data_IF_672165273286
#
_entry.id   IF_672165273286
#
_cell.length_a   1.000
_cell.length_b   1.000
_cell.length_c   1.000
_cell.angle_alpha   90.00
_cell.angle_beta   90.00
_cell.angle_gamma   90.00
#
_symmetry.space_group_name_H-M   'P 1'
#
loop_
_entity.id
_entity.type
_entity.pdbx_description
1 polymer ?
#
# COMPACT_ATOMS: atom_id res chain seq x y z
N UNK A 1 0.64 -9.22 8.44
CA UNK A 1 1.91 -8.82 7.35
C UNK A 1 3.31 -9.49 8.14
N UNK A 2 3.45 -8.50 9.57
CA UNK A 2 4.84 -8.93 10.07
C UNK A 2 5.07 -10.73 10.45
N UNK A 3 3.87 -11.33 10.79
CA UNK A 3 4.11 -12.59 11.14
C UNK A 3 5.09 -13.33 9.59
N UNK A 4 4.40 -12.95 8.52
CA UNK A 4 4.90 -13.35 7.31
C UNK A 4 6.07 -13.03 6.90
N UNK A 5 6.50 -12.00 7.21
CA UNK A 5 8.06 -11.46 7.30
C UNK A 5 8.53 -11.92 8.27
N UNK A 6 8.79 -12.16 9.16
CA UNK A 6 9.60 -13.04 10.55
C UNK A 6 9.57 -14.21 10.16
N UNK A 7 8.36 -15.05 9.62
CA UNK A 7 8.93 -16.28 9.20
C UNK A 7 9.97 -16.52 8.07
N UNK A 8 9.79 -15.50 6.92
CA UNK A 8 10.28 -15.75 5.71
C UNK A 8 12.19 -15.29 6.05
N UNK A 9 12.20 -14.33 7.09
CA UNK A 9 13.83 -13.82 7.47
C UNK A 9 13.86 -14.55 8.76
N UNK A 10 13.61 -15.86 9.38
CA UNK A 10 14.17 -16.66 10.38
C UNK A 10 13.89 -15.82 11.84
N UNK A 11 12.97 -14.86 11.57
CA UNK A 11 12.75 -14.15 13.64
C UNK A 11 11.79 -15.29 14.20
N UNK A 12 12.34 -15.28 15.06
CA UNK A 12 11.16 -16.03 15.91
C UNK A 12 9.90 -14.68 16.75
N UNK A 13 8.52 -15.04 16.98
CA UNK A 13 7.66 -14.41 16.84
C UNK A 13 7.91 -14.26 18.53
N UNK A 14 8.36 -15.41 19.32
CA UNK A 14 8.16 -15.27 21.12
C UNK A 14 9.05 -14.28 21.44
N UNK A 15 10.41 -13.63 20.84
CA UNK A 15 11.00 -12.98 20.91
C UNK A 15 10.87 -11.73 20.85
N UNK A 16 9.36 -11.02 20.51
CA UNK A 16 8.85 -9.90 20.00
C UNK A 16 8.05 -9.37 20.63
N UNK A 17 8.27 -8.18 21.55
CA UNK A 17 6.92 -7.98 22.36
C UNK A 17 6.42 -6.79 21.83
N UNK A 18 5.41 -6.99 21.62
CA UNK A 18 3.90 -6.03 20.89
C UNK A 18 3.66 -4.65 21.60
N UNK A 19 3.89 -3.66 21.38
CA UNK A 19 3.23 -2.57 21.84
C UNK A 19 2.15 -1.94 21.38
N UNK A 20 1.03 -2.03 21.10
CA UNK A 20 -0.28 -1.23 20.38
C UNK A 20 -0.29 -0.13 20.94
N UNK A 21 -0.63 0.44 19.93
CA UNK A 21 -0.40 2.48 19.77
C UNK A 21 -1.22 2.82 19.12
N UNK A 22 -2.11 3.89 18.70
CA UNK A 22 -2.54 5.17 17.97
C UNK A 22 -1.69 5.26 16.95
N UNK A 23 -2.09 5.49 15.66
CA UNK A 23 -0.89 5.24 15.03
C UNK A 23 -0.47 6.84 14.62
N UNK A 24 -0.97 7.88 15.10
CA UNK A 24 0.17 9.14 15.21
C UNK A 24 0.65 9.10 16.35
N UNK A 25 0.99 8.12 17.58
CA UNK A 25 2.36 7.76 18.51
C UNK A 25 3.14 6.95 18.00
N UNK A 26 2.85 6.57 16.60
CA UNK A 26 4.09 5.46 16.20
C UNK A 26 5.22 5.94 15.87
N UNK A 27 5.76 6.76 15.45
CA UNK A 27 6.65 7.69 14.65
C UNK A 27 7.74 8.21 15.94
N UNK A 28 7.09 9.01 16.70
CA UNK A 28 7.24 9.89 18.02
C UNK A 28 7.84 8.50 19.02
N UNK A 29 6.87 7.48 19.36
CA UNK A 29 7.36 6.56 20.30
C UNK A 29 8.85 5.74 19.28
N UNK A 30 8.76 5.87 18.55
CA UNK A 30 10.20 4.75 17.92
C UNK A 30 11.37 6.14 18.08
N UNK A 31 11.14 7.34 17.61
CA UNK A 31 12.05 8.57 17.79
C UNK A 31 12.53 8.75 19.44
N UNK A 32 11.53 8.60 20.18
CA UNK A 32 11.97 8.57 22.00
C UNK A 32 12.81 7.02 22.29
N UNK A 33 13.22 6.35 21.72
CA UNK A 33 13.37 4.95 22.27
C UNK A 33 12.47 4.30 22.93
N UNK A 34 11.13 4.24 22.79
CA UNK A 34 10.20 3.23 23.59
C UNK A 34 9.82 2.32 22.81
N UNK A 35 9.99 1.82 21.91
CA UNK A 35 9.47 1.00 20.70
C UNK A 35 11.25 0.93 19.70
N UNK A 36 11.56 -0.50 19.55
CA UNK A 36 12.85 -0.52 18.91
C UNK A 36 12.61 -0.30 17.21
N UNK A 37 11.49 -0.60 16.53
CA UNK A 37 10.73 -0.76 15.43
C UNK A 37 9.15 -0.16 15.68
N UNK A 38 9.07 0.12 13.93
CA UNK A 38 7.47 -0.06 13.93
C UNK A 38 7.06 -0.61 12.53
N UNK A 39 5.53 -0.65 12.62
CA UNK A 39 5.55 -1.31 10.95
C UNK A 39 4.84 -0.21 10.71
N UNK A 40 4.69 -0.12 9.36
CA UNK A 40 3.75 0.81 8.25
C UNK A 40 3.90 1.10 6.92
N UNK A 41 3.40 1.50 6.20
CA UNK A 41 4.00 1.90 5.02
C UNK A 41 5.07 2.95 5.23
N UNK A 42 6.35 2.51 4.13
CA UNK A 42 7.23 2.72 4.37
C UNK A 42 7.51 4.52 4.08
N UNK A 43 6.78 5.55 2.93
CA UNK A 43 6.53 6.16 2.55
C UNK A 43 6.42 7.10 3.84
N UNK A 44 4.89 6.40 4.49
CA UNK A 44 4.01 7.68 5.78
C UNK A 44 5.35 7.69 7.15
N UNK A 45 5.68 6.46 7.72
CA UNK A 45 6.59 6.34 8.85
C UNK A 45 8.01 7.34 8.05
N UNK A 46 8.57 6.61 7.09
CA UNK A 46 10.25 7.52 6.79
C UNK A 46 9.88 8.90 6.76
N UNK A 47 9.09 9.82 6.07
CA UNK A 47 8.56 11.06 6.16
C UNK A 47 8.20 11.91 7.24
N UNK A 48 7.08 10.99 8.08
CA UNK A 48 7.26 11.38 9.20
C UNK A 48 8.24 11.62 10.48
N UNK A 49 9.19 10.47 10.46
CA UNK A 49 10.14 10.70 11.29
C UNK A 49 11.27 11.57 10.28
N UNK A 50 11.34 11.86 9.58
CA UNK A 50 12.22 13.21 8.90
C UNK A 50 11.31 14.53 10.08
N UNK A 51 9.86 14.41 9.32
CA UNK A 51 9.22 15.89 9.62
C UNK A 51 9.01 16.01 11.34
N UNK A 52 9.71 15.06 12.05
CA UNK A 52 10.23 14.81 13.54
C UNK A 52 11.78 15.30 13.84
N UNK A 53 12.29 15.63 12.67
CA UNK A 53 13.67 15.82 12.98
C UNK A 53 14.86 14.40 12.55
N UNK A 54 14.55 13.85 12.60
CA UNK A 54 15.34 12.67 12.07
C UNK A 54 15.92 12.17 10.99
N UNK A 55 17.08 12.34 11.07
CA UNK A 55 18.24 11.87 9.71
C UNK A 55 17.81 10.98 8.90
N UNK A 56 17.66 11.07 7.48
CA UNK A 56 17.25 10.09 6.30
C UNK A 56 18.05 8.40 6.69
N UNK A 57 19.75 9.19 6.89
CA UNK A 57 20.58 8.16 7.01
C UNK A 57 20.42 7.41 8.52
N UNK A 58 19.87 8.33 9.67
CA UNK A 58 19.49 7.23 10.99
C UNK A 58 18.03 6.13 10.83
N UNK A 59 17.66 5.99 9.17
CA UNK A 59 16.33 5.53 9.50
C UNK A 59 16.71 3.93 8.42
N UNK A 60 16.94 2.77 9.38
CA UNK A 60 16.97 2.07 8.35
C UNK A 60 15.15 1.55 8.30
N UNK A 61 15.08 0.51 6.61
CA UNK A 61 14.05 0.21 6.06
C UNK A 61 14.25 -1.06 5.80
N UNK A 62 13.44 -2.06 6.15
CA UNK A 62 13.21 -3.33 5.61
C UNK A 62 12.20 -3.22 5.23
N UNK A 63 11.82 -3.28 3.60
CA UNK A 63 10.59 -3.57 3.14
C UNK A 63 10.11 -4.88 2.86
N UNK A 64 8.83 -5.65 2.88
CA UNK A 64 8.75 -6.60 3.19
C UNK A 64 8.58 -6.71 1.95
N UNK A 65 8.44 -6.76 0.91
CA UNK A 65 8.23 -6.62 -0.80
C UNK A 65 9.55 -6.94 -1.10
N UNK A 66 10.76 -7.02 -0.38
CA UNK A 66 11.76 -7.81 -0.52
C UNK A 66 12.04 -9.18 -0.40
N UNK A 67 10.79 -9.76 0.67
CA UNK A 67 11.43 -11.07 0.80
C UNK A 67 9.58 -11.49 0.92
N UNK A 68 8.93 -11.50 0.57
CA UNK A 68 7.43 -11.74 0.17
C UNK A 68 6.46 -11.18 -1.10
N UNK A 69 6.43 -12.04 -1.46
CA UNK A 69 5.00 -11.29 -2.90
C UNK A 69 3.99 -10.81 -2.07
N UNK A 70 4.07 -9.63 -1.63
CA UNK A 70 3.15 -8.79 -1.33
C UNK A 70 2.47 -8.12 -2.33
N UNK A 71 0.72 -7.97 -2.06
CA UNK A 71 -0.05 -7.16 -3.17
C UNK A 71 -0.22 -6.16 -1.67
N UNK A 72 -0.27 -5.04 -2.09
CA UNK A 72 -0.37 -3.73 -1.40
C UNK A 72 -1.84 -3.73 -1.01
N UNK A 73 -2.15 -1.88 -1.62
CA UNK A 73 -2.89 -1.61 -1.16
C UNK A 73 -4.48 -2.06 -2.48
N UNK A 74 -5.95 -2.09 -2.28
CA UNK A 74 -6.92 -2.49 -2.88
C UNK A 74 -7.95 -1.85 -2.67
N UNK A 75 -9.03 -1.71 -3.75
CA UNK A 75 -10.37 -1.34 -3.21
C UNK A 75 -11.01 -2.52 -2.74
N UNK A 76 -11.25 -1.98 -1.86
CA UNK A 76 -12.60 -3.17 -1.40
C UNK A 76 -14.10 -2.42 -1.25
N UNK A 77 -15.06 -2.97 -1.69
CA UNK A 77 -16.11 -2.55 -1.92
C UNK A 77 -17.57 -3.66 -1.09
N UNK A 78 -18.00 -2.74 -0.44
CA UNK A 78 -19.30 -4.29 0.38
C UNK A 78 -19.91 -4.69 -0.58
N UNK A 79 -20.45 -5.90 -0.79
CA UNK A 79 -20.83 -7.33 -2.00
C UNK A 79 -22.37 -6.61 -2.17
N UNK A 80 -22.92 -6.11 -0.85
CA UNK A 80 -24.38 -5.77 -1.09
C UNK A 80 -24.58 -4.15 -2.04
N UNK A 81 -23.33 -3.52 -2.13
CA UNK A 81 -23.50 -2.37 -2.77
C UNK A 81 -23.19 -2.75 -3.86
N UNK A 82 -22.16 -3.77 -4.64
CA UNK A 82 -21.69 -4.06 -5.55
C UNK A 82 -23.12 -4.91 -6.57
N UNK A 83 -23.63 -5.67 -5.61
CA UNK A 83 -24.70 -6.68 -6.18
C UNK A 83 -25.91 -5.24 -6.69
N UNK A 84 -26.06 -4.35 -5.83
CA UNK A 84 -26.77 -3.59 -6.81
C UNK A 84 -26.55 -2.46 -7.28
N UNK A 85 -25.20 -2.31 -7.34
CA UNK A 85 -24.28 -0.81 -8.35
C UNK A 85 -23.20 -1.20 -8.86
N UNK A 86 -23.40 -2.49 -9.80
CA UNK A 86 -21.85 -2.74 -10.37
C UNK A 86 -21.67 -1.94 -10.87
N UNK A 87 -22.26 -0.80 -11.97
CA UNK A 87 -21.88 0.27 -12.89
C UNK A 87 -21.30 1.25 -12.55
N UNK A 88 -22.04 1.40 -10.83
CA UNK A 88 -21.34 2.48 -9.91
C UNK A 88 -19.95 2.35 -9.99
N UNK A 89 -18.85 1.22 -9.73
CA UNK A 89 -18.25 0.60 -8.98
C UNK A 89 -17.47 0.92 -10.27
N UNK A 90 -17.67 0.30 -11.66
CA UNK A 90 -16.61 0.09 -13.20
C UNK A 90 -16.39 1.36 -12.97
N UNK A 91 -17.45 2.54 -12.69
CA UNK A 91 -17.35 4.25 -13.19
C UNK A 91 -16.23 4.44 -12.58
N UNK A 92 -16.33 4.17 -10.53
CA UNK A 92 -15.33 4.54 -9.97
C UNK A 92 -13.93 4.29 -10.05
N UNK A 93 -13.96 2.93 -10.23
CA UNK A 93 -12.61 2.33 -10.85
C UNK A 93 -11.74 2.94 -11.87
N UNK A 94 -12.39 3.49 -12.21
CA UNK A 94 -12.45 3.96 -14.29
C UNK A 94 -11.76 6.00 -14.13
N UNK A 95 -12.32 6.36 -12.84
CA UNK A 95 -12.05 7.32 -12.75
C UNK A 95 -10.78 7.91 -11.32
N UNK A 96 -10.45 6.57 -10.75
CA UNK A 96 -9.41 6.41 -9.82
C UNK A 96 -8.28 6.14 -10.77
N UNK A 97 -8.18 5.39 -11.75
CA UNK A 97 -7.10 5.24 -12.80
C UNK A 97 -6.98 6.57 -13.71
N UNK A 98 -7.58 6.87 -14.22
CA UNK A 98 -7.43 8.43 -14.28
C UNK A 98 -6.87 9.34 -13.80
N UNK A 99 -7.64 9.38 -12.18
CA UNK A 99 -6.56 10.19 -11.46
C UNK A 99 -5.44 10.06 -11.19
N UNK A 100 -4.84 8.40 -10.98
CA UNK A 100 -3.57 7.88 -11.19
C UNK A 100 -2.81 8.43 -12.42
N UNK A 101 -3.16 8.31 -13.45
CA UNK A 101 -2.63 8.51 -14.79
C UNK A 101 -1.71 10.12 -14.81
N UNK A 102 -3.15 11.60 -14.20
CA UNK A 102 -2.97 12.13 -13.92
C UNK A 102 -1.82 12.92 -13.40
N UNK A 103 -1.91 12.08 -12.38
CA UNK A 103 -1.58 12.49 -11.03
C UNK A 103 0.81 11.87 -11.42
N UNK A 104 0.51 11.08 -11.84
CA UNK A 104 1.95 10.42 -12.83
C UNK A 104 2.30 11.96 -13.90
N UNK A 105 1.78 12.35 -14.50
CA UNK A 105 1.88 13.28 -15.58
C UNK A 105 2.01 14.54 -14.82
N UNK A 106 0.97 14.96 -14.17
CA UNK A 106 0.91 16.24 -13.19
C UNK A 106 1.41 16.45 -11.57
N UNK A 107 2.26 16.05 -11.14
CA UNK A 107 2.35 15.82 -9.65
C UNK A 107 2.46 16.96 -8.88
N UNK A 108 3.06 18.09 -9.39
CA UNK A 108 2.95 19.41 -9.01
C UNK A 108 1.72 19.88 -9.01
N UNK A 109 0.45 19.83 -9.65
CA UNK A 109 -0.61 19.63 -9.65
C UNK A 109 -1.68 19.55 -8.76
N UNK A 110 -0.98 18.14 -8.95
CA UNK A 110 -2.02 17.18 -8.22
C UNK A 110 -1.37 17.32 -6.52
N UNK A 111 -0.62 17.93 -5.86
CA UNK A 111 -0.03 18.32 -4.93
C UNK A 111 -0.53 19.92 -4.26
N UNK A 112 -0.73 20.58 -5.36
CA UNK A 112 -1.91 22.01 -5.31
C UNK A 112 -3.11 21.53 -4.98
N UNK A 113 -3.88 20.03 -5.77
CA UNK A 113 -5.36 19.93 -5.26
C UNK A 113 -5.27 19.22 -3.82
N UNK A 114 -4.42 18.55 -3.34
CA UNK A 114 -4.24 18.01 -1.98
C UNK A 114 -3.74 19.44 -0.90
N UNK A 115 -3.25 20.61 -1.00
CA UNK A 115 -3.00 21.63 -0.27
C UNK A 115 -4.50 22.69 -0.51
N UNK A 116 -5.36 22.71 -1.43
CA UNK A 116 -6.80 23.34 -1.60
C UNK A 116 -7.42 22.23 -0.62
N UNK A 117 -7.32 21.13 -0.15
CA UNK A 117 -8.05 20.37 0.48
C UNK A 117 -7.75 20.36 1.75
N UNK A 118 -6.26 20.79 2.31
CA UNK A 118 -5.46 20.94 3.34
C UNK A 118 -4.43 21.51 3.54
N UNK A 119 -4.43 22.60 3.83
CA UNK A 119 -3.37 23.73 3.85
C UNK A 119 -2.67 23.50 4.52
N UNK A 120 -2.62 22.87 5.62
CA UNK A 120 -1.72 22.99 6.45
C UNK A 120 -0.67 21.87 6.56
N UNK A 121 -0.70 20.93 4.99
CA UNK A 121 0.29 19.89 4.93
C UNK A 121 1.13 21.08 4.45
N UNK A 122 3.00 20.00 4.69
CA UNK A 122 4.05 20.91 4.05
C UNK A 122 4.47 20.32 2.77
N UNK A 123 3.78 20.95 1.69
CA UNK A 123 4.10 21.18 0.34
C UNK A 123 5.36 19.75 -0.10
N UNK A 124 6.36 20.15 0.33
CA UNK A 124 7.57 19.37 -0.23
C UNK A 124 7.99 18.51 0.54
N UNK A 125 7.51 17.52 1.91
CA UNK A 125 6.93 16.33 2.20
C UNK A 125 5.91 15.76 1.68
N UNK A 126 5.08 16.15 1.44
CA UNK A 126 3.80 15.90 0.73
C UNK A 126 3.96 15.67 -0.94
N UNK A 127 4.98 16.11 -1.82
CA UNK A 127 5.51 15.85 -2.73
C UNK A 127 6.10 15.11 -2.76
N UNK A 128 7.34 14.62 -1.98
CA UNK A 128 8.36 13.46 -1.55
C UNK A 128 7.63 12.48 -1.11
N UNK A 129 6.41 12.30 -0.73
CA UNK A 129 5.90 11.01 -0.14
C UNK A 129 4.43 10.81 -1.51
N UNK A 130 4.16 11.61 -2.26
CA UNK A 130 3.24 11.41 -3.51
C UNK A 130 3.87 10.17 -4.83
N UNK A 131 5.49 10.67 -4.47
CA UNK A 131 6.46 9.99 -5.76
C UNK A 131 6.91 8.67 -5.13
N UNK A 132 7.22 8.70 -3.67
CA UNK A 132 7.33 7.38 -2.94
C UNK A 132 5.98 6.72 -3.64
N UNK A 133 4.71 6.72 -3.49
CA UNK A 133 3.50 6.58 -3.62
C UNK A 133 3.65 5.67 -5.00
N UNK A 134 3.84 6.92 -5.71
CA UNK A 134 3.91 6.65 -7.17
C UNK A 134 4.56 5.39 -8.04
N UNK A 135 5.73 5.57 -7.40
CA UNK A 135 6.79 3.96 -7.79
C UNK A 135 6.24 2.80 -6.89
N UNK A 136 5.33 2.99 -5.70
CA UNK A 136 4.89 1.55 -5.66
C UNK A 136 3.65 0.69 -6.63
N UNK A 137 2.79 1.94 -6.77
CA UNK A 137 1.71 2.29 -7.40
C UNK A 137 1.98 2.14 -9.27
N UNK A 138 3.12 2.50 -9.74
CA UNK A 138 3.16 2.49 -10.87
C UNK A 138 4.95 1.00 -11.23
N UNK A 139 4.64 0.36 -11.12
CA UNK A 139 5.54 -1.08 -11.40
C UNK A 139 5.63 -1.77 -12.76
N UNK A 140 7.11 -0.94 -13.43
CA UNK A 140 7.52 -0.40 -14.70
C UNK A 140 7.55 -1.69 -15.03
N UNK A 141 7.21 -2.42 -16.10
CA UNK A 141 6.48 -3.63 -16.85
C UNK A 141 5.95 -4.62 -16.59
N UNK A 142 4.98 -4.54 -15.36
CA UNK A 142 3.68 -4.51 -14.81
C UNK A 142 2.68 -3.92 -15.57
N UNK A 143 2.27 -2.68 -15.01
CA UNK A 143 1.79 -1.96 -15.09
C UNK A 143 1.63 -1.89 -16.90
N UNK A 144 2.95 -1.46 -17.69
CA UNK A 144 3.19 -0.97 -18.96
C UNK A 144 2.56 -2.29 -19.64
N UNK A 145 2.61 -3.76 -18.94
CA UNK A 145 2.03 -5.07 -19.90
C UNK A 145 0.04 -4.77 -19.64
N UNK A 146 -0.30 -5.02 -18.62
CA UNK A 146 -1.72 -5.20 -18.32
C UNK A 146 -2.04 -3.96 -17.49
N UNK A 147 -1.62 -3.06 -17.30
CA UNK A 147 -2.47 -1.65 -17.04
C UNK A 147 -2.54 -1.72 -15.39
N UNK A 148 -2.92 -0.16 -14.83
CA UNK A 148 -2.87 -0.32 -13.63
C UNK A 148 -4.43 -0.90 -12.97
N UNK A 149 -4.02 -1.62 -11.83
CA UNK A 149 -5.20 -2.21 -11.14
C UNK A 149 -4.99 -3.93 -11.01
N UNK A 150 -4.11 -4.56 -12.18
CA UNK A 150 -3.89 -5.56 -12.24
C UNK A 150 -2.39 -6.55 -11.86
N UNK A 151 -2.82 -7.59 -11.02
CA UNK A 151 -1.79 -7.83 -10.02
C UNK A 151 -1.76 -9.57 -10.92
N UNK A 152 -0.73 -9.91 -10.84
CA UNK A 152 -0.54 -11.55 -11.76
C UNK A 152 -1.60 -12.35 -10.46
N UNK A 153 -2.17 -13.48 -11.05
CA UNK A 153 -3.05 -14.34 -10.51
C UNK A 153 -1.81 -15.16 -9.70
N UNK A 154 -0.56 -15.57 -9.71
CA UNK A 154 0.52 -16.12 -9.27
C UNK A 154 0.37 -15.36 -8.05
N UNK A 155 1.08 -14.14 -7.82
CA UNK A 155 1.32 -13.27 -7.19
C UNK A 155 0.12 -13.41 -5.70
N UNK A 156 -0.91 -13.35 -6.32
CA UNK A 156 -2.09 -13.18 -5.25
C UNK A 156 -2.51 -14.55 -4.86
N UNK A 157 -2.16 -15.34 -5.38
CA UNK A 157 -1.90 -17.12 -4.71
C UNK A 157 -0.96 -17.35 -3.90
N UNK A 158 0.11 -16.71 -4.19
CA UNK A 158 1.51 -16.48 -2.65
C UNK A 158 1.11 -15.80 -1.96
N UNK A 159 0.54 -15.20 -1.80
CA UNK A 159 0.15 -13.58 -0.66
C UNK A 159 -0.62 -14.17 0.06
N UNK A 160 -1.88 -15.01 -0.36
CA UNK A 160 -2.39 -16.16 -0.27
C UNK A 160 -1.91 -17.55 0.89
N UNK A 161 -0.46 -17.69 0.24
CA UNK A 161 -0.79 -19.15 0.84
C UNK A 161 0.29 -18.42 2.32
N UNK A 162 0.87 -17.25 1.58
CA UNK A 162 1.89 -16.40 2.94
C UNK A 162 1.13 -15.77 4.31
N UNK A 163 -0.16 -15.42 4.03
CA UNK A 163 -1.16 -15.01 4.79
C UNK A 163 -1.63 -16.19 5.70
N UNK A 164 -2.16 -17.11 4.90
CA UNK A 164 -3.03 -18.74 5.66
C UNK A 164 -1.58 -19.27 6.59
N UNK A 165 -0.58 -19.46 5.99
CA UNK A 165 0.61 -19.74 7.01
C UNK A 165 1.05 -19.07 7.71
N UNK A 166 0.94 -17.85 8.30
CA UNK A 166 1.55 -17.03 9.08
C UNK A 166 0.58 -17.00 9.94
N UNK A 167 -0.83 -16.64 9.71
CA UNK A 167 -1.90 -16.56 10.41
C UNK A 167 -2.40 -17.70 11.28
N UNK A 168 -2.21 -18.96 10.33
CA UNK A 168 -3.11 -20.15 10.88
C UNK A 168 -4.17 -20.19 11.10
N UNK A 169 -4.22 -19.45 9.71
CA UNK A 169 -6.11 -19.58 9.18
C UNK A 169 -6.88 -21.27 8.79
N UNK A 170 -7.78 -21.08 9.28
CA UNK A 170 -8.23 -22.62 9.52
C UNK A 170 -8.80 -23.20 7.58
N UNK A 171 -8.97 -21.93 7.11
CA UNK A 171 -9.15 -22.01 5.68
C UNK A 171 -8.23 -21.28 4.66
N UNK A 172 -7.69 -21.78 3.96
CA UNK A 172 -7.33 -21.05 2.31
C UNK A 172 -8.48 -20.26 1.15
N UNK A 173 -8.60 -19.58 1.57
CA UNK A 173 -9.71 -18.69 0.05
C UNK A 173 -9.26 -18.90 -1.10
N UNK A 174 -9.82 -19.47 -2.38
CA UNK A 174 -9.31 -19.03 -3.57
C UNK A 174 -9.68 -17.86 -4.07
N UNK A 175 -8.19 -17.53 -4.91
CA UNK A 175 -8.38 -16.39 -5.44
C UNK A 175 -9.67 -15.23 -6.13
N UNK A 176 -10.70 -16.23 -6.56
CA UNK A 176 -12.26 -15.37 -7.15
C UNK A 176 -12.71 -15.10 -5.72
N UNK A 177 -12.36 -15.39 -4.40
CA UNK A 177 -13.04 -15.17 -3.29
C UNK A 177 -12.85 -13.95 -2.77
N UNK A 178 -11.44 -13.28 -3.10
CA UNK A 178 -10.27 -11.96 -2.82
C UNK A 178 -10.16 -11.06 -3.73
N UNK A 179 -10.11 -11.33 -5.06
CA UNK A 179 -10.14 -10.42 -6.12
C UNK A 179 -11.16 -10.56 -7.35
N UNK A 180 -11.76 -9.33 -7.75
CA UNK A 180 -12.74 -9.80 -8.56
C UNK A 180 -11.94 -8.72 -9.92
N UNK A 181 -11.46 -8.90 -10.96
CA UNK A 181 -10.74 -8.10 -12.14
C UNK A 181 -11.94 -7.83 -13.34
N UNK A 182 -12.83 -8.24 -12.69
CA UNK A 182 -14.29 -7.92 -14.19
C UNK A 182 -14.22 -6.41 -14.53
N UNK A 183 -14.58 -5.75 -12.86
CA UNK A 183 -14.94 -4.45 -12.69
C UNK A 183 -13.94 -3.59 -13.22
N UNK A 184 -12.90 -4.20 -13.54
CA UNK A 184 -11.65 -3.16 -14.49
C UNK A 184 -11.81 -2.89 -16.27
N UNK A 185 -11.94 -1.27 -15.59
CA UNK A 185 -11.81 -0.81 -17.27
C UNK A 185 -11.51 -1.63 -18.29
N UNK A 186 -11.80 -1.39 -19.42
CA UNK A 186 -10.65 -2.39 -20.43
C UNK A 186 -8.87 -2.24 -20.28
N UNK A 187 -8.37 -2.65 -20.95
CA UNK A 187 -6.81 -2.05 -20.59
C UNK A 187 -6.30 -1.59 -20.87
N UNK A 188 -6.49 -0.67 -22.34
CA UNK A 188 -6.65 0.26 -23.21
C UNK A 188 -7.00 1.40 -21.99
N UNK A 189 -7.66 1.31 -21.42
CA UNK A 189 -7.82 2.59 -20.37
C UNK A 189 -6.95 2.81 -19.25
N UNK A 190 -6.02 1.29 -19.01
CA UNK A 190 -5.84 1.53 -17.87
C UNK A 190 -4.23 1.96 -18.40
N UNK A 191 -3.45 1.64 -19.45
CA UNK A 191 -2.57 1.86 -19.39
C UNK A 191 -1.79 3.19 -19.00
N UNK A 192 -0.70 3.75 -19.01
CA UNK A 192 -0.31 4.61 -18.47
C UNK A 192 -0.06 6.20 -19.45
#
# INVERSE_FOLDING_TARGET
VFPAFASAVGISLDKISWVTMDIPLREPMLKRGEVDAVTGFYYTVVLNLISLGVSEEDIVVFKYGDYLPLVGNGIVVNEDFLKKNPDAVTRFLRAVIRGIKYTIQNPDEAINVLLIRDPTLNKTIEKKRLLMALEIIYVRGVTDKYGFGYVEPSVIEENINAIVAAFGLPRRPSLNEIVDFSFLPPREERLP
#
